data_IF_243236996731
#
_entry.id   IF_243236996731
#
_cell.length_a   1.000
_cell.length_b   1.000
_cell.length_c   1.000
_cell.angle_alpha   90.00
_cell.angle_beta   90.00
_cell.angle_gamma   90.00
#
_symmetry.space_group_name_H-M   'P 1'
#
loop_
_entity.id
_entity.type
_entity.pdbx_description
1 polymer ?
#
# COMPACT_ATOMS: atom_id res chain seq x y z
N UNK A 1 35.97 -26.91 -0.18
CA UNK A 1 36.12 -26.15 1.14
C UNK A 1 34.84 -25.39 1.99
N UNK A 2 33.74 -25.58 1.72
CA UNK A 2 32.27 -24.82 2.24
C UNK A 2 32.27 -24.12 3.68
N UNK A 3 32.73 -22.81 3.11
CA UNK A 3 32.78 -21.59 4.66
C UNK A 3 31.02 -21.83 5.19
N UNK A 4 30.30 -22.36 6.01
CA UNK A 4 29.06 -22.69 6.65
C UNK A 4 29.05 -20.73 6.92
N UNK A 5 28.27 -19.95 6.53
CA UNK A 5 27.81 -18.74 6.99
C UNK A 5 27.66 -18.63 8.64
N UNK A 6 28.71 -18.31 9.22
CA UNK A 6 28.67 -17.95 10.54
C UNK A 6 27.03 -17.10 11.25
N UNK A 7 25.68 -17.53 11.43
CA UNK A 7 24.53 -16.58 11.59
C UNK A 7 25.78 -15.29 12.10
N UNK A 8 25.55 -14.34 11.38
CA UNK A 8 25.42 -13.15 11.90
C UNK A 8 25.35 -12.66 13.40
N UNK A 9 24.22 -13.07 14.20
CA UNK A 9 24.11 -13.15 15.29
C UNK A 9 25.14 -14.00 16.35
N UNK A 10 25.70 -14.77 15.58
CA UNK A 10 26.90 -15.12 16.55
C UNK A 10 28.30 -14.17 16.86
N UNK A 11 28.82 -13.59 15.62
CA UNK A 11 29.56 -12.67 15.16
C UNK A 11 28.90 -11.52 16.26
N UNK A 12 28.05 -10.85 15.84
CA UNK A 12 27.79 -9.91 16.99
C UNK A 12 28.15 -10.36 18.47
N UNK A 13 27.34 -11.14 19.23
CA UNK A 13 27.44 -12.25 20.63
C UNK A 13 28.87 -11.94 20.63
N UNK A 14 29.86 -12.17 19.92
CA UNK A 14 31.85 -12.36 20.35
C UNK A 14 31.92 -10.80 20.26
N UNK A 15 31.22 -9.85 19.40
CA UNK A 15 32.05 -8.33 19.62
C UNK A 15 31.43 -8.10 20.92
N UNK A 16 30.16 -8.27 21.53
CA UNK A 16 30.13 -7.56 22.44
C UNK A 16 30.29 -8.23 23.55
N UNK A 17 31.01 -9.82 23.75
CA UNK A 17 31.61 -10.59 24.77
C UNK A 17 32.98 -9.61 25.00
N UNK A 18 33.96 -9.19 23.83
CA UNK A 18 34.79 -8.26 23.58
C UNK A 18 34.94 -7.18 23.96
N UNK A 19 33.95 -6.30 23.86
CA UNK A 19 33.66 -5.02 24.05
C UNK A 19 33.59 -5.02 25.56
N UNK A 20 32.89 -6.09 26.62
CA UNK A 20 32.77 -6.01 28.09
C UNK A 20 33.88 -6.70 28.37
N UNK A 21 34.57 -7.80 27.97
CA UNK A 21 36.05 -7.82 28.67
C UNK A 21 37.09 -6.82 28.45
N UNK A 22 36.92 -5.60 27.76
CA UNK A 22 37.64 -4.63 27.08
C UNK A 22 37.07 -3.46 28.18
N UNK A 23 35.93 -3.04 28.71
CA UNK A 23 35.19 -2.36 29.38
C UNK A 23 35.82 -2.75 30.81
N UNK A 24 35.31 -3.84 31.48
CA UNK A 24 36.03 -4.61 32.52
C UNK A 24 37.13 -4.86 33.20
N UNK A 25 38.28 -4.74 31.94
CA UNK A 25 39.55 -4.87 32.01
C UNK A 25 40.04 -3.40 32.05
N UNK A 26 39.43 -2.43 31.32
CA UNK A 26 39.64 -0.74 31.50
C UNK A 26 39.17 -0.25 33.11
N UNK A 27 38.21 -0.67 33.85
CA UNK A 27 37.60 0.02 35.06
C UNK A 27 38.51 -1.20 36.20
N UNK A 28 39.09 -2.57 36.00
CA UNK A 28 40.18 -2.80 36.95
C UNK A 28 41.32 -2.03 36.87
N UNK A 29 41.62 -1.76 35.86
CA UNK A 29 42.84 -0.75 35.29
C UNK A 29 42.74 0.18 36.28
N UNK A 30 42.02 1.24 36.03
CA UNK A 30 41.64 2.54 36.84
C UNK A 30 41.26 2.27 38.19
N UNK A 31 40.72 1.29 38.55
CA UNK A 31 40.46 0.84 40.08
C UNK A 31 41.82 0.91 40.74
N UNK A 32 42.83 0.37 40.32
CA UNK A 32 44.52 -0.28 40.84
C UNK A 32 45.42 0.73 40.58
N UNK A 33 44.91 2.01 39.67
CA UNK A 33 45.91 3.45 39.71
C UNK A 33 45.10 4.47 39.84
N UNK A 34 45.32 5.27 40.80
CA UNK A 34 45.15 6.79 40.99
C UNK A 34 45.31 7.52 40.22
N UNK A 35 44.67 7.52 38.65
CA UNK A 35 44.90 8.16 37.83
C UNK A 35 44.52 9.91 37.38
N UNK A 36 45.19 10.38 37.40
CA UNK A 36 45.34 11.87 37.52
C UNK A 36 45.82 12.71 35.65
N UNK A 37 46.22 11.81 34.80
CA UNK A 37 46.53 12.15 33.48
C UNK A 37 45.10 12.45 32.37
N UNK A 38 45.46 13.53 31.39
CA UNK A 38 44.56 14.22 30.38
C UNK A 38 44.22 12.13 29.81
N UNK A 39 45.32 12.15 29.26
CA UNK A 39 45.72 10.73 28.07
C UNK A 39 44.08 9.46 28.58
N UNK A 40 44.35 9.62 30.01
CA UNK A 40 43.36 8.72 30.60
C UNK A 40 42.04 9.00 30.52
N UNK A 41 41.65 10.25 30.62
CA UNK A 41 40.00 10.56 30.85
C UNK A 41 39.40 10.58 29.07
N UNK A 42 40.57 10.66 28.13
CA UNK A 42 40.37 10.60 26.69
C UNK A 42 40.11 9.19 26.51
N UNK A 43 40.75 8.21 26.96
CA UNK A 43 40.89 6.97 27.00
C UNK A 43 39.31 6.75 27.52
N UNK A 44 38.85 6.94 28.13
CA UNK A 44 37.43 6.58 28.79
C UNK A 44 36.17 7.06 28.22
N UNK A 45 36.42 8.37 27.81
CA UNK A 45 35.47 8.69 26.46
C UNK A 45 35.41 8.32 25.69
N UNK A 46 36.41 7.64 25.14
CA UNK A 46 36.50 7.03 23.95
C UNK A 46 35.76 5.45 23.72
N UNK A 47 36.36 4.69 25.40
CA UNK A 47 35.41 3.26 25.56
C UNK A 47 33.86 3.74 25.71
N UNK A 48 33.32 4.36 26.71
CA UNK A 48 31.97 4.93 26.77
C UNK A 48 31.47 5.34 25.21
N UNK A 49 31.92 5.93 24.14
CA UNK A 49 31.29 6.35 22.95
C UNK A 49 30.85 5.17 22.10
N UNK A 50 32.16 4.18 22.24
CA UNK A 50 32.05 2.94 21.57
C UNK A 50 31.03 2.10 22.25
N UNK A 51 30.98 1.61 22.94
CA UNK A 51 29.66 1.38 23.71
C UNK A 51 28.44 1.86 23.71
N UNK A 52 28.35 2.86 23.09
CA UNK A 52 27.43 3.85 22.87
C UNK A 52 26.95 3.34 22.08
N UNK A 53 28.06 3.56 20.60
CA UNK A 53 27.57 3.08 19.51
C UNK A 53 26.98 1.66 19.20
N UNK A 54 27.59 0.98 20.15
CA UNK A 54 27.38 -0.53 20.00
C UNK A 54 25.57 -0.53 20.37
N UNK A 55 25.06 0.41 21.34
CA UNK A 55 23.66 -0.06 21.98
C UNK A 55 22.79 0.69 20.96
N UNK A 56 23.07 1.33 20.01
CA UNK A 56 22.68 1.97 18.57
C UNK A 56 22.60 0.92 18.12
N UNK A 57 23.93 0.44 17.32
CA UNK A 57 23.53 -0.81 16.07
C UNK A 57 23.10 -1.48 16.82
N UNK A 58 22.76 -2.30 17.68
CA UNK A 58 22.09 -3.54 18.66
C UNK A 58 20.69 -3.20 18.58
N UNK A 59 20.25 -1.48 18.56
CA UNK A 59 19.43 -1.09 18.63
C UNK A 59 18.45 -0.83 17.25
N UNK A 60 18.92 -0.67 16.67
CA UNK A 60 18.58 -0.78 14.82
C UNK A 60 18.73 -2.26 14.31
N UNK A 61 19.59 -3.66 14.92
CA UNK A 61 19.37 -4.41 14.40
C UNK A 61 18.11 -5.14 14.56
N UNK A 62 18.10 -4.92 16.57
CA UNK A 62 16.75 -5.64 16.77
C UNK A 62 15.66 -4.80 16.42
N UNK A 63 15.47 -3.88 16.46
CA UNK A 63 14.21 -2.81 16.22
C UNK A 63 13.96 -3.33 14.23
N UNK A 64 15.08 -2.85 13.62
CA UNK A 64 15.29 -2.73 12.44
C UNK A 64 14.49 -3.31 11.79
N UNK A 65 15.15 -4.97 12.32
CA UNK A 65 15.07 -6.44 11.66
C UNK A 65 13.60 -6.30 12.18
N UNK A 66 12.63 -5.86 12.97
CA UNK A 66 11.28 -6.40 13.37
C UNK A 66 10.38 -5.09 12.60
N UNK A 67 10.62 -4.21 11.98
CA UNK A 67 10.47 -3.39 11.28
C UNK A 67 10.90 -3.26 9.96
N UNK A 68 11.62 -4.12 9.21
CA UNK A 68 12.09 -4.89 8.05
C UNK A 68 11.23 -6.03 8.09
N UNK A 69 11.07 -7.13 8.86
CA UNK A 69 9.95 -8.07 8.92
C UNK A 69 8.47 -7.95 9.05
N UNK A 70 8.38 -7.12 9.78
CA UNK A 70 7.10 -6.67 9.25
C UNK A 70 6.53 -5.86 8.07
N UNK A 71 7.53 -4.91 7.29
CA UNK A 71 7.17 -4.10 5.91
C UNK A 71 7.75 -5.82 4.89
N UNK A 72 8.82 -6.94 5.51
CA UNK A 72 8.73 -7.98 4.70
C UNK A 72 8.63 -8.95 5.05
N UNK A 73 6.94 -9.22 5.41
CA UNK A 73 5.95 -10.11 5.61
C UNK A 73 5.46 -10.13 3.95
N UNK A 74 5.96 -10.06 3.02
CA UNK A 74 6.14 -10.55 1.73
C UNK A 74 5.44 -12.19 2.36
N UNK A 75 4.50 -12.25 2.81
CA UNK A 75 3.97 -13.68 2.59
C UNK A 75 4.02 -14.31 1.49
N UNK A 76 4.75 -15.31 1.01
CA UNK A 76 4.45 -15.89 -0.39
C UNK A 76 2.70 -16.34 -0.25
N UNK A 77 1.94 -15.65 -0.37
CA UNK A 77 0.21 -15.79 0.17
C UNK A 77 -0.14 -14.86 -1.03
N UNK A 78 0.02 -15.61 -2.25
CA UNK A 78 -0.35 -15.41 -3.74
C UNK A 78 -1.71 -15.05 -3.24
N UNK A 79 -2.41 -15.53 -2.25
CA UNK A 79 -3.87 -15.50 -2.24
C UNK A 79 -3.61 -13.51 -2.14
N UNK A 80 -3.20 -13.24 -1.16
CA UNK A 80 -2.91 -11.44 -1.09
C UNK A 80 -3.45 -10.31 -2.87
N UNK A 81 -2.93 -11.22 -3.52
CA UNK A 81 -2.65 -10.45 -5.48
C UNK A 81 -4.17 -11.60 -6.03
N UNK A 82 -4.77 -12.41 -5.28
CA UNK A 82 -5.82 -12.81 -6.22
C UNK A 82 -6.73 -11.92 -5.68
N UNK A 83 -8.08 -11.84 -7.02
CA UNK A 83 -9.34 -10.71 -6.37
C UNK A 83 -9.89 -11.65 -5.77
N UNK A 84 -10.63 -11.31 -4.75
CA UNK A 84 -11.48 -12.56 -4.13
C UNK A 84 -13.06 -11.93 -4.29
N UNK A 85 -14.08 -12.99 -4.26
CA UNK A 85 -15.05 -13.16 -4.62
C UNK A 85 -16.41 -13.21 -3.54
N UNK A 86 -16.74 -12.55 -3.08
CA UNK A 86 -18.12 -12.77 -2.27
C UNK A 86 -19.19 -13.63 -2.83
N UNK A 87 -19.49 -14.88 -2.70
CA UNK A 87 -20.84 -15.83 -3.24
C UNK A 87 -21.92 -14.95 -3.23
N UNK A 88 -22.27 -14.68 -1.81
CA UNK A 88 -23.36 -14.02 -1.43
C UNK A 88 -23.58 -12.50 -2.83
N UNK A 89 -22.44 -11.87 -3.01
CA UNK A 89 -22.45 -10.68 -4.31
C UNK A 89 -22.53 -11.11 -5.42
N UNK A 90 -21.85 -12.29 -5.85
CA UNK A 90 -22.58 -13.33 -6.84
C UNK A 90 -23.74 -13.30 -7.30
N UNK A 91 -24.20 -14.33 -6.02
CA UNK A 91 -25.56 -13.98 -5.79
C UNK A 91 -26.68 -13.21 -6.22
N UNK A 92 -26.05 -11.86 -5.68
CA UNK A 92 -27.07 -10.95 -5.78
C UNK A 92 -26.82 -10.40 -7.45
N UNK A 93 -25.81 -10.16 -7.84
CA UNK A 93 -25.52 -10.14 -9.25
C UNK A 93 -26.53 -10.56 -10.20
N UNK A 94 -26.57 -11.73 -9.94
CA UNK A 94 -27.32 -12.97 -10.45
C UNK A 94 -28.53 -12.83 -10.68
N UNK A 95 -29.60 -12.07 -9.19
CA UNK A 95 -30.72 -11.80 -8.69
C UNK A 95 -31.21 -10.29 -8.33
N UNK A 96 -30.09 -9.27 -9.68
CA UNK A 96 -30.15 -7.82 -9.74
C UNK A 96 -31.28 -6.97 -9.70
N UNK A 97 -32.57 -8.02 -10.08
CA UNK A 97 -33.70 -7.48 -10.65
C UNK A 97 -34.55 -7.41 -9.50
N UNK A 98 -34.59 -8.45 -8.85
CA UNK A 98 -35.14 -8.36 -7.30
C UNK A 98 -34.95 -7.51 -6.08
N UNK A 99 -33.81 -7.07 -5.92
CA UNK A 99 -32.70 -6.28 -5.10
C UNK A 99 -33.63 -5.13 -4.66
N UNK A 100 -33.84 -4.65 -3.54
CA UNK A 100 -33.72 -3.30 -3.00
C UNK A 100 -32.39 -2.35 -3.49
N UNK A 101 -33.01 -1.02 -3.32
CA UNK A 101 -31.63 0.18 -3.78
C UNK A 101 -30.52 0.05 -2.45
N UNK A 102 -31.59 -0.51 -1.25
CA UNK A 102 -30.11 -0.78 -0.40
C UNK A 102 -29.37 -2.16 -0.54
N UNK A 103 -29.79 -2.89 -0.61
CA UNK A 103 -28.98 -4.61 -0.91
C UNK A 103 -27.99 -4.35 -2.19
N UNK A 104 -28.86 -3.59 -3.56
CA UNK A 104 -27.17 -3.42 -4.63
C UNK A 104 -26.40 -2.34 -3.93
N UNK A 105 -26.83 -1.50 -2.95
CA UNK A 105 -25.86 -1.18 -2.74
C UNK A 105 -24.62 -1.72 -1.85
N UNK A 106 -25.20 -1.99 -0.73
CA UNK A 106 -24.66 -3.40 -0.13
C UNK A 106 -23.79 -4.42 -0.58
N UNK A 107 -24.22 -4.99 -1.90
CA UNK A 107 -23.73 -5.18 -3.04
C UNK A 107 -22.58 -4.92 -3.49
N UNK A 108 -22.43 -3.71 -3.97
CA UNK A 108 -21.87 -2.53 -4.80
C UNK A 108 -20.47 -2.21 -3.93
N UNK A 109 -20.92 -2.13 -2.66
CA UNK A 109 -19.83 -2.09 -1.36
C UNK A 109 -19.05 -3.00 -1.34
N UNK A 110 -19.53 -4.01 -0.82
CA UNK A 110 -18.78 -5.55 -0.52
C UNK A 110 -17.63 -5.85 -1.71
N UNK A 111 -18.25 -5.48 -3.12
CA UNK A 111 -17.31 -5.98 -4.32
C UNK A 111 -16.46 -4.88 -4.42
N UNK A 112 -16.78 -3.43 -3.91
CA UNK A 112 -15.74 -1.79 -3.60
C UNK A 112 -14.87 -2.73 -2.77
N UNK A 113 -15.10 -3.11 -1.54
CA UNK A 113 -13.86 -3.31 -0.68
C UNK A 113 -12.87 -4.67 -1.44
N UNK A 114 -13.58 -5.51 -1.76
CA UNK A 114 -12.75 -6.24 -2.43
C UNK A 114 -11.87 -6.01 -3.71
N UNK A 115 -12.36 -5.19 -4.28
CA UNK A 115 -11.41 -4.68 -5.54
C UNK A 115 -10.41 -3.15 -5.07
N UNK A 116 -10.90 -2.74 -3.63
CA UNK A 116 -9.78 -2.05 -3.17
C UNK A 116 -8.77 -3.16 -2.17
N UNK A 117 -9.21 -3.97 -1.78
CA UNK A 117 -7.90 -4.88 -1.66
C UNK A 117 -7.06 -5.53 -2.47
N UNK A 118 -8.05 -5.78 -3.49
CA UNK A 118 -6.97 -6.19 -4.97
C UNK A 118 -6.13 -5.65 -5.46
N UNK A 119 -6.02 -4.05 -5.29
CA UNK A 119 -5.59 -2.92 -5.98
C UNK A 119 -4.58 -2.41 -4.67
N UNK A 120 -4.46 -3.32 -3.48
CA UNK A 120 -3.61 -2.86 -2.54
C UNK A 120 -3.90 -0.90 -1.74
N UNK A 121 -5.06 -0.49 -1.97
CA UNK A 121 -5.81 0.60 -1.40
C UNK A 121 -5.99 0.63 -0.22
N UNK A 122 -5.27 1.26 0.33
CA UNK A 122 -5.17 1.37 2.35
C UNK A 122 -6.86 2.36 2.71
N UNK A 123 -6.73 3.05 2.14
CA UNK A 123 -8.27 3.83 2.56
C UNK A 123 -9.38 3.16 1.93
N UNK A 124 -10.01 3.55 3.06
CA UNK A 124 -11.36 3.26 2.84
C UNK A 124 -12.55 3.92 1.89
N UNK A 125 -12.83 3.32 0.76
CA UNK A 125 -14.02 3.77 -0.01
C UNK A 125 -15.26 3.60 0.06
N UNK A 126 -16.35 4.44 0.08
CA UNK A 126 -17.53 4.23 0.70
C UNK A 126 -18.45 4.43 -0.92
N UNK A 127 -19.34 3.76 -0.56
CA UNK A 127 -20.38 3.04 -2.19
C UNK A 127 -21.69 4.01 -1.94
N UNK A 128 -21.85 5.11 -2.23
CA UNK A 128 -23.23 5.73 -2.20
C UNK A 128 -24.05 5.65 -3.39
N UNK A 129 -25.67 6.87 -3.44
CA UNK A 129 -26.23 6.64 -4.37
C UNK A 129 -26.22 8.60 -4.01
N UNK A 130 -26.54 8.96 -5.20
CA UNK A 130 -26.72 10.73 -5.41
C UNK A 130 -27.98 11.27 -6.53
N UNK A 131 -28.04 12.30 -6.69
CA UNK A 131 -29.11 12.45 -8.01
C UNK A 131 -28.26 13.32 -8.42
N UNK A 132 -28.80 13.34 -10.22
CA UNK A 132 -28.14 14.18 -11.05
C UNK A 132 -25.96 14.33 -11.31
N UNK A 133 -25.77 13.22 -11.04
CA UNK A 133 -24.46 12.87 -11.69
C UNK A 133 -24.33 13.29 -13.24
N UNK A 134 -23.50 14.08 -13.72
CA UNK A 134 -24.11 14.70 -15.01
C UNK A 134 -22.71 13.92 -15.98
N UNK A 135 -23.54 12.86 -16.60
CA UNK A 135 -22.96 12.32 -17.90
C UNK A 135 -22.00 10.89 -16.91
N UNK A 136 -21.92 10.19 -15.64
CA UNK A 136 -21.80 9.27 -15.66
C UNK A 136 -22.90 8.27 -15.08
N UNK A 137 -22.43 6.82 -15.04
CA UNK A 137 -23.52 6.12 -14.43
C UNK A 137 -23.34 6.25 -12.77
N UNK A 138 -21.68 6.24 -12.21
CA UNK A 138 -21.17 6.17 -11.24
C UNK A 138 -19.70 7.69 -11.34
N UNK A 139 -19.32 7.96 -9.87
CA UNK A 139 -18.25 9.14 -10.04
C UNK A 139 -17.69 8.62 -8.56
N UNK A 140 -16.19 8.91 -8.82
CA UNK A 140 -15.12 8.96 -7.54
C UNK A 140 -15.34 9.82 -7.04
N UNK A 141 -15.01 10.35 -5.99
CA UNK A 141 -14.71 11.71 -5.92
C UNK A 141 -13.93 12.10 -4.88
N UNK A 142 -12.73 12.82 -4.64
CA UNK A 142 -11.56 13.29 -3.52
C UNK A 142 -12.05 13.06 -1.92
N UNK A 143 -13.30 12.79 -1.52
CA UNK A 143 -13.35 12.45 -0.31
C UNK A 143 -13.66 10.92 -0.40
N UNK A 144 -13.22 9.77 -1.29
CA UNK A 144 -13.13 8.45 -1.38
C UNK A 144 -14.39 8.09 -1.27
N UNK A 145 -15.38 8.02 -2.27
CA UNK A 145 -16.24 8.21 -2.16
C UNK A 145 -16.96 7.49 -4.08
N UNK A 146 -17.32 6.47 -4.42
CA UNK A 146 -18.06 6.18 -5.45
C UNK A 146 -19.68 6.31 -5.21
N UNK A 147 -19.83 7.10 -5.89
CA UNK A 147 -21.47 7.84 -6.01
C UNK A 147 -22.06 7.42 -7.19
N UNK A 148 -23.07 6.51 -7.09
CA UNK A 148 -23.60 6.15 -7.85
C UNK A 148 -25.34 7.55 -8.79
N UNK A 149 -25.29 7.73 -9.60
CA UNK A 149 -26.84 8.00 -10.50
C UNK A 149 -27.66 7.29 -9.47
N UNK A 150 -29.05 7.62 -8.66
CA UNK A 150 -29.85 7.02 -8.54
C UNK A 150 -31.19 6.07 -9.40
N UNK A 151 -30.91 7.01 -10.72
CA UNK A 151 -31.78 6.49 -11.78
C UNK A 151 -31.26 4.93 -12.33
N UNK A 152 -30.03 5.31 -12.49
CA UNK A 152 -29.28 4.46 -13.22
C UNK A 152 -29.14 3.06 -11.95
N UNK A 153 -28.70 3.15 -11.14
CA UNK A 153 -29.23 2.49 -9.49
C UNK A 153 -30.43 1.27 -9.62
N UNK A 154 -31.75 2.43 -9.94
CA UNK A 154 -32.99 1.55 -10.12
C UNK A 154 -33.08 0.76 -11.22
N UNK A 155 -32.54 1.18 -12.29
CA UNK A 155 -32.86 0.94 -13.98
C UNK A 155 -31.63 0.20 -14.38
N UNK A 156 -30.76 -0.08 -14.35
CA UNK A 156 -29.32 -0.32 -15.01
C UNK A 156 -29.46 -1.72 -14.46
N UNK A 157 -28.67 -2.56 -16.07
CA UNK A 157 -28.47 -4.11 -15.31
C UNK A 157 -27.02 -4.12 -14.43
N UNK A 158 -26.98 -5.20 -13.47
CA UNK A 158 -25.91 -5.35 -13.08
C UNK A 158 -24.69 -5.24 -13.73
N UNK A 159 -24.54 -5.81 -14.71
CA UNK A 159 -23.37 -5.88 -15.74
C UNK A 159 -22.93 -4.45 -15.64
N UNK A 160 -23.95 -3.38 -16.18
CA UNK A 160 -23.55 -1.77 -16.24
C UNK A 160 -23.05 -1.02 -15.02
N UNK A 161 -23.53 -1.35 -13.55
CA UNK A 161 -22.98 -0.55 -12.83
C UNK A 161 -21.85 -1.37 -12.13
N UNK A 162 -21.71 -2.98 -12.84
CA UNK A 162 -20.14 -3.52 -11.99
C UNK A 162 -18.96 -3.11 -12.82
N UNK A 163 -19.44 -2.45 -14.11
CA UNK A 163 -18.66 -2.23 -15.00
C UNK A 163 -18.31 -0.58 -14.50
N UNK A 164 -19.14 -0.16 -13.94
CA UNK A 164 -18.97 1.36 -14.08
C UNK A 164 -18.52 1.41 -12.15
N UNK A 165 -18.94 0.40 -11.46
CA UNK A 165 -18.18 0.57 -10.13
C UNK A 165 -16.77 -0.05 -10.37
N UNK A 166 -16.15 -0.95 -11.20
CA UNK A 166 -14.82 -1.66 -11.65
C UNK A 166 -13.92 -0.38 -11.96
N UNK A 167 -14.65 0.57 -13.53
CA UNK A 167 -13.92 1.76 -13.68
C UNK A 167 -13.50 2.76 -12.54
N UNK A 168 -14.72 2.89 -11.71
CA UNK A 168 -14.19 4.28 -10.61
C UNK A 168 -13.34 3.73 -9.38
N UNK A 169 -13.55 2.52 -8.99
CA UNK A 169 -12.43 1.47 -8.46
C UNK A 169 -11.14 1.90 -8.71
N UNK A 170 -11.14 1.98 -10.08
CA UNK A 170 -9.22 2.14 -10.64
C UNK A 170 -8.64 3.15 -10.75
N UNK A 171 -9.87 4.22 -10.51
CA UNK A 171 -9.58 5.82 -10.91
C UNK A 171 -9.62 5.93 -9.05
N UNK A 172 -9.77 5.56 -8.08
CA UNK A 172 -9.49 5.44 -6.87
C UNK A 172 -7.62 4.67 -6.04
N UNK A 173 -7.40 3.77 -7.17
CA UNK A 173 -6.13 3.56 -7.07
C UNK A 173 -5.24 4.55 -7.82
N UNK A 174 -5.52 4.93 -9.07
CA UNK A 174 -4.87 6.30 -9.44
C UNK A 174 -4.60 7.51 -9.05
N UNK A 175 -5.72 8.01 -8.15
CA UNK A 175 -5.77 9.18 -6.98
C UNK A 175 -4.77 8.27 -5.85
N UNK A 176 -4.68 6.91 -5.33
CA UNK A 176 -3.53 6.81 -4.29
C UNK A 176 -2.71 6.59 -4.66
N UNK A 177 -1.79 6.20 -5.97
CA UNK A 177 -0.89 6.40 -6.71
C UNK A 177 -0.19 8.07 -6.59
N UNK A 178 -0.91 8.78 -6.94
CA UNK A 178 -0.68 10.48 -7.00
C UNK A 178 -0.46 10.72 -5.89
N UNK A 179 -1.12 9.95 -4.49
CA UNK A 179 -1.26 10.52 -2.86
C UNK A 179 0.40 9.85 -2.48
N UNK A 180 0.71 9.14 -2.69
CA UNK A 180 1.99 8.43 -2.02
C UNK A 180 2.66 9.09 -3.36
N UNK A 181 2.82 9.32 -4.42
CA UNK A 181 3.92 9.87 -5.57
C UNK A 181 4.22 11.41 -4.58
N UNK A 182 3.26 11.80 -4.55
CA UNK A 182 3.67 13.27 -3.63
C UNK A 182 4.29 13.08 -2.07
N UNK A 183 4.57 11.87 -1.87
CA UNK A 183 4.94 11.89 -0.35
C UNK A 183 6.79 10.95 -0.50
N UNK A 184 6.34 10.65 -1.99
CA UNK A 184 8.11 10.00 -1.94
C UNK A 184 8.90 10.62 -1.83
N UNK A 185 10.21 10.71 -1.96
CA UNK A 185 11.92 11.11 -2.33
C UNK A 185 11.88 11.17 -3.90
N UNK A 186 12.47 12.51 -4.32
CA UNK A 186 13.00 13.05 -5.59
C UNK A 186 13.26 12.01 -6.27
N UNK A 187 14.11 11.20 -5.49
CA UNK A 187 14.97 10.09 -6.49
C UNK A 187 14.01 8.91 -7.04
N UNK A 188 13.05 9.07 -6.33
CA UNK A 188 11.90 7.35 -6.68
C UNK A 188 10.87 8.25 -8.07
N UNK A 189 10.59 9.31 -8.19
CA UNK A 189 9.88 10.26 -9.41
C UNK A 189 10.57 9.69 -10.21
N UNK A 190 12.06 9.77 -10.63
CA UNK A 190 12.56 9.52 -11.78
C UNK A 190 12.65 8.11 -12.76
N UNK A 191 12.14 7.41 -11.90
CA UNK A 191 11.90 5.79 -12.37
C UNK A 191 10.77 5.94 -13.63
N UNK A 192 11.09 5.49 -14.41
CA UNK A 192 10.25 5.01 -15.82
C UNK A 192 9.03 4.78 -15.20
N UNK A 193 8.83 3.54 -14.51
CA UNK A 193 7.56 3.19 -14.09
C UNK A 193 6.42 3.77 -13.09
N UNK A 194 7.49 5.14 -12.46
CA UNK A 194 6.73 6.48 -12.20
C UNK A 194 6.42 7.68 -12.73
N UNK A 195 6.65 7.65 -13.85
CA UNK A 195 6.43 8.53 -15.32
C UNK A 195 4.64 8.54 -15.46
N UNK A 196 4.30 7.78 -15.45
CA UNK A 196 2.69 7.56 -15.83
C UNK A 196 1.74 8.15 -14.23
N UNK A 197 2.58 8.60 -13.23
CA UNK A 197 1.53 9.08 -11.90
C UNK A 197 1.65 10.42 -12.16
N UNK A 198 2.90 11.00 -13.05
CA UNK A 198 2.85 12.39 -13.54
C UNK A 198 1.70 12.87 -14.54
N UNK A 199 1.30 12.00 -15.24
CA UNK A 199 0.65 12.00 -16.46
C UNK A 199 -0.72 12.03 -15.41
N UNK A 200 -1.10 11.19 -14.71
CA UNK A 200 -2.51 10.96 -14.08
C UNK A 200 -2.62 12.22 -13.39
N UNK A 201 -1.50 13.02 -12.47
CA UNK A 201 -1.53 14.18 -11.74
C UNK A 201 -2.14 15.24 -12.37
N UNK A 202 -1.50 15.24 -13.98
CA UNK A 202 -1.58 16.48 -14.73
C UNK A 202 -3.13 16.13 -15.53
N UNK A 203 -3.81 15.20 -15.54
CA UNK A 203 -4.94 14.99 -15.89
C UNK A 203 -6.23 15.26 -15.57
N UNK A 204 -5.72 14.71 -13.81
CA UNK A 204 -6.51 15.21 -12.83
C UNK A 204 -6.96 16.31 -12.58
N UNK A 205 -5.69 17.32 -12.46
CA UNK A 205 -5.96 18.60 -12.58
C UNK A 205 -6.49 19.62 -13.76
N UNK A 206 -6.53 18.83 -14.83
CA UNK A 206 -6.85 19.58 -15.98
C UNK A 206 -8.33 19.41 -16.40
N UNK A 207 -9.16 20.49 -16.13
CA UNK A 207 -10.30 19.77 -16.82
C UNK A 207 -10.68 20.10 -18.04
N UNK A 208 -11.22 18.93 -18.50
CA UNK A 208 -11.51 18.35 -20.11
C UNK A 208 -13.08 18.50 -20.10
N UNK A 209 -13.34 19.86 -21.37
CA UNK A 209 -14.60 20.04 -21.77
C UNK A 209 -15.44 18.53 -22.66
N UNK A 210 -14.42 18.36 -23.37
CA UNK A 210 -13.95 17.80 -24.90
C UNK A 210 -14.03 16.44 -24.34
N UNK A 211 -15.34 15.97 -24.94
CA UNK A 211 -15.54 14.34 -24.55
C UNK A 211 -14.75 13.48 -25.20
N UNK A 212 -14.31 13.63 -26.40
CA UNK A 212 -13.21 13.13 -27.47
C UNK A 212 -11.72 13.21 -26.39
N UNK A 213 -11.66 14.33 -26.20
CA UNK A 213 -10.26 14.39 -25.14
C UNK A 213 -10.06 13.89 -23.70
N UNK A 214 -11.34 14.17 -23.33
CA UNK A 214 -11.18 13.41 -22.02
C UNK A 214 -11.55 11.67 -22.18
N UNK A 215 -12.11 11.17 -22.94
CA UNK A 215 -12.10 9.44 -23.48
C UNK A 215 -10.67 9.26 -23.42
N UNK A 216 -9.74 9.96 -24.47
CA UNK A 216 -8.40 9.66 -25.17
C UNK A 216 -7.60 9.83 -23.99
N UNK A 217 -7.97 10.11 -22.62
CA UNK A 217 -6.93 10.48 -21.57
C UNK A 217 -6.08 9.22 -21.08
N UNK A 218 -5.14 9.35 -20.84
CA UNK A 218 -4.26 7.86 -20.31
C UNK A 218 -5.00 7.46 -18.78
N UNK A 219 -5.42 8.22 -18.09
CA UNK A 219 -6.07 7.64 -16.88
C UNK A 219 -7.66 7.05 -17.01
N UNK A 220 -8.58 7.36 -18.42
CA UNK A 220 -9.57 6.95 -18.36
C UNK A 220 -9.42 5.80 -19.34
N UNK A 221 -8.47 5.53 -20.25
CA UNK A 221 -8.44 4.29 -21.16
C UNK A 221 -7.22 3.11 -20.03
N UNK A 222 -7.01 3.45 -18.94
CA UNK A 222 -6.26 2.71 -17.99
C UNK A 222 -7.71 2.15 -16.94
N UNK A 223 -9.05 2.99 -16.63
CA UNK A 223 -9.51 2.84 -16.32
C UNK A 223 -10.69 1.98 -16.73
N UNK A 224 -10.85 1.86 -18.49
CA UNK A 224 -11.78 1.05 -19.13
C UNK A 224 -10.81 0.08 -19.44
N UNK A 225 -9.51 0.15 -19.29
CA UNK A 225 -8.81 -1.12 -19.45
C UNK A 225 -9.48 -2.58 -18.74
N UNK A 226 -9.10 -2.28 -17.50
CA UNK A 226 -9.47 -2.45 -16.03
C UNK A 226 -10.65 -2.95 -15.87
N UNK A 227 -11.50 -1.97 -16.18
CA UNK A 227 -13.31 -1.99 -16.08
C UNK A 227 -13.24 -3.96 -17.14
N UNK A 228 -13.12 -3.89 -17.96
CA UNK A 228 -13.39 -4.77 -19.04
C UNK A 228 -12.53 -6.00 -18.44
N UNK A 229 -11.59 -6.18 -18.35
CA UNK A 229 -10.70 -7.09 -18.09
C UNK A 229 -11.09 -7.86 -16.37
N UNK A 230 -11.36 -7.12 -15.19
CA UNK A 230 -12.19 -7.47 -14.21
C UNK A 230 -13.60 -7.76 -14.14
N UNK A 231 -14.68 -7.29 -14.91
CA UNK A 231 -15.88 -7.78 -15.42
C UNK A 231 -15.93 -8.92 -15.96
N UNK A 232 -14.82 -9.19 -17.14
CA UNK A 232 -14.86 -10.47 -17.65
C UNK A 232 -14.62 -11.72 -16.37
N UNK A 233 -13.39 -11.30 -15.36
CA UNK A 233 -13.39 -12.31 -14.37
C UNK A 233 -14.94 -12.19 -13.46
N UNK A 234 -15.70 -11.68 -13.53
CA UNK A 234 -16.87 -11.82 -12.44
C UNK A 234 -17.79 -12.58 -13.05
N UNK A 235 -17.67 -12.21 -14.28
CA UNK A 235 -18.83 -13.00 -16.07
C UNK A 235 -18.50 -14.51 -15.34
N UNK A 236 -16.81 -14.41 -15.81
CA UNK A 236 -16.33 -16.18 -15.53
C UNK A 236 -17.03 -17.11 -14.48
N UNK A 237 -16.94 -15.90 -13.16
CA UNK A 237 -17.20 -16.47 -12.01
C UNK A 237 -19.10 -16.73 -12.11
N UNK A 238 -19.69 -15.88 -12.45
CA UNK A 238 -21.24 -16.13 -12.82
C UNK A 238 -21.80 -17.36 -13.18
N UNK A 239 -20.99 -17.77 -14.45
CA UNK A 239 -21.10 -18.93 -15.27
C UNK A 239 -20.41 -20.57 -14.82
N UNK A 240 -20.11 -20.49 -13.29
CA UNK A 240 -20.17 -21.94 -12.15
C UNK A 240 -20.79 -21.43 -11.67
#
# INVERSE_FOLDING_TARGET
MLLLPIPLGIVWVLLIGLDLVYVGFYFYKVKRRNYNSLLEKSQLVIGLASLLSLVIVLSFTLFGSSIIQSSTKITNNTDVYMRKYDEKSLKNLHNWSKLTRKEKLNTLQTICNNERDYLGISARIKVGAGSHLTHACCQYNKSKEITFDISQLDHASSTTLLEALLHSSYHAYEYALVESYDTMSSDYSKLFDYRIIDTYKKEFSTKVTNKAKYYNQINEANARSYATDALQDYQNKLKK
#
